data_IF_626482046347
#
_entry.id   IF_626482046347
#
_cell.length_a   1.000
_cell.length_b   1.000
_cell.length_c   1.000
_cell.angle_alpha   90.00
_cell.angle_beta   90.00
_cell.angle_gamma   90.00
#
_symmetry.space_group_name_H-M   'P 1'
#
loop_
_entity.id
_entity.type
_entity.pdbx_description
1 polymer ?
#
# COMPACT_ATOMS: atom_id res chain seq x y z
N UNK A 1 8.92 22.08 1.00
CA UNK A 1 8.95 21.02 1.57
C UNK A 1 7.95 19.93 0.97
N UNK A 2 8.33 18.57 0.61
CA UNK A 2 7.57 17.69 0.09
C UNK A 2 6.97 16.51 1.34
N UNK A 3 5.86 16.57 1.76
CA UNK A 3 5.53 16.67 2.91
C UNK A 3 5.14 14.66 2.93
N UNK A 4 4.75 14.52 1.55
CA UNK A 4 5.25 12.76 1.30
C UNK A 4 6.24 11.81 1.96
N UNK A 5 7.76 12.97 2.08
CA UNK A 5 9.05 12.35 2.77
C UNK A 5 9.05 12.67 4.27
N UNK A 6 7.88 12.33 4.71
CA UNK A 6 8.25 13.04 6.52
C UNK A 6 7.70 11.41 6.90
N UNK A 7 9.31 11.07 7.65
CA UNK A 7 9.76 9.56 8.10
C UNK A 7 8.53 9.53 9.41
N UNK A 8 8.04 8.98 9.44
CA UNK A 8 6.59 8.67 10.54
C UNK A 8 7.47 8.46 11.84
N UNK A 9 9.00 7.87 11.67
CA UNK A 9 9.99 7.92 12.90
C UNK A 9 10.07 9.67 13.45
N UNK A 10 9.80 10.44 12.29
CA UNK A 10 9.90 12.37 12.99
C UNK A 10 8.19 12.51 13.06
N UNK A 11 8.02 12.18 14.60
CA UNK A 11 6.51 12.02 15.43
C UNK A 11 6.86 13.86 15.56
N UNK A 12 7.88 14.54 15.91
CA UNK A 12 7.65 16.07 16.17
C UNK A 12 7.28 16.90 15.21
N UNK A 13 7.45 16.46 13.96
CA UNK A 13 7.23 17.24 12.79
C UNK A 13 5.84 16.79 12.77
N UNK A 14 5.36 15.30 12.56
CA UNK A 14 4.04 15.32 12.41
C UNK A 14 2.89 15.64 13.55
N UNK A 15 3.19 16.08 14.08
CA UNK A 15 2.62 16.44 15.66
C UNK A 15 2.46 17.71 15.20
N UNK A 16 2.68 18.34 14.44
CA UNK A 16 2.59 20.15 13.82
C UNK A 16 1.49 20.24 13.14
N UNK A 17 1.05 18.89 12.75
CA UNK A 17 -0.23 18.51 11.37
C UNK A 17 -1.44 18.30 12.55
N UNK A 18 -2.15 19.05 12.65
CA UNK A 18 -3.38 19.36 13.61
C UNK A 18 -4.64 19.35 13.25
N UNK A 19 -5.78 18.82 13.87
CA UNK A 19 -7.29 19.09 12.60
C UNK A 19 -7.62 20.85 12.99
N UNK A 20 -8.18 21.60 12.13
CA UNK A 20 -8.59 22.42 11.89
C UNK A 20 -9.46 23.31 13.24
N UNK A 21 -10.16 22.46 13.57
CA UNK A 21 -11.03 22.88 14.68
C UNK A 21 -10.76 21.81 16.04
N UNK A 22 -10.96 22.13 17.19
CA UNK A 22 -10.93 21.02 18.39
C UNK A 22 -12.29 19.84 18.62
N UNK A 23 -13.16 20.17 17.82
CA UNK A 23 -14.00 18.92 17.37
C UNK A 23 -13.37 18.26 16.05
N UNK A 24 -12.57 18.56 15.22
CA UNK A 24 -12.10 18.14 14.05
C UNK A 24 -11.28 16.55 14.40
N UNK A 25 -11.27 15.96 13.38
CA UNK A 25 -10.36 14.69 13.14
C UNK A 25 -9.21 14.85 12.13
N UNK A 26 -8.27 14.10 12.50
CA UNK A 26 -7.48 14.03 10.74
C UNK A 26 -7.73 12.65 10.37
N UNK A 27 -8.77 12.25 9.45
CA UNK A 27 -8.96 10.68 8.81
C UNK A 27 -7.92 10.59 7.72
N UNK A 28 -7.07 8.98 7.99
CA UNK A 28 -6.24 8.55 6.79
C UNK A 28 -7.10 7.48 6.29
N UNK A 29 -7.26 7.67 5.10
CA UNK A 29 -7.29 6.16 4.21
C UNK A 29 -6.59 5.56 3.43
N UNK A 30 -6.02 5.00 4.00
CA UNK A 30 -4.86 3.89 3.36
C UNK A 30 -4.94 3.13 2.06
N UNK A 31 -4.37 2.66 1.14
CA UNK A 31 -4.60 1.73 0.50
C UNK A 31 -3.73 0.22 1.23
N UNK A 32 -4.16 -0.96 1.50
CA UNK A 32 -4.07 -1.68 1.86
C UNK A 32 -3.33 -2.47 0.70
N UNK A 33 -1.79 -3.24 0.80
CA UNK A 33 -0.90 -3.99 0.81
C UNK A 33 -1.29 -3.29 -1.18
N UNK A 34 -1.26 -2.07 -1.59
CA UNK A 34 -1.36 -1.66 -3.05
C UNK A 34 -0.54 -2.93 -4.19
N UNK A 35 0.74 -2.30 -3.65
CA UNK A 35 1.99 -3.26 -4.60
C UNK A 35 1.52 -4.79 -4.89
N UNK A 36 1.61 -5.62 -3.54
CA UNK A 36 1.30 -6.82 -3.85
C UNK A 36 -0.29 -7.24 -4.85
N UNK A 37 -1.40 -6.61 -4.32
CA UNK A 37 -2.35 -6.61 -5.04
C UNK A 37 -2.50 -6.44 -6.75
N UNK A 38 -1.61 -5.21 -6.70
CA UNK A 38 -0.83 -4.76 -8.61
C UNK A 38 -0.40 -6.35 -9.34
N UNK A 39 0.79 -6.18 -8.57
CA UNK A 39 1.56 -7.36 -8.59
C UNK A 39 0.69 -8.51 -8.93
N UNK A 40 -0.26 -9.00 -7.78
CA UNK A 40 -1.18 -9.87 -7.93
C UNK A 40 -2.25 -9.86 -9.59
N UNK A 41 -2.38 -8.60 -9.86
CA UNK A 41 -3.27 -8.35 -10.97
C UNK A 41 -2.81 -8.71 -12.56
N UNK A 42 -1.22 -8.07 -12.74
CA UNK A 42 -0.74 -8.65 -13.24
C UNK A 42 0.03 -10.23 -13.61
N UNK A 43 0.12 -10.61 -12.49
CA UNK A 43 0.40 -12.37 -12.56
C UNK A 43 -0.56 -13.33 -13.04
N UNK A 44 -2.06 -12.35 -12.41
CA UNK A 44 -3.07 -13.42 -13.16
C UNK A 44 -3.21 -13.07 -14.38
N UNK A 45 -3.31 -11.72 -14.94
CA UNK A 45 -3.26 -11.29 -16.34
C UNK A 45 -1.92 -12.39 -17.56
N UNK A 46 -1.00 -12.73 -16.55
CA UNK A 46 -0.46 -14.23 -17.20
C UNK A 46 -0.64 -15.42 -17.26
N UNK A 47 -1.80 -15.72 -16.44
CA UNK A 47 -2.75 -17.11 -15.77
C UNK A 47 -1.95 -17.77 -14.92
N UNK A 48 -1.58 -16.46 -13.82
CA UNK A 48 -0.83 -17.13 -12.15
C UNK A 48 -2.07 -16.88 -11.60
N UNK A 49 -3.05 -17.18 -10.93
CA UNK A 49 -3.65 -16.32 -9.74
C UNK A 49 -3.29 -16.78 -8.45
N UNK A 50 -1.97 -17.49 -8.22
CA UNK A 50 -1.75 -17.99 -7.24
C UNK A 50 -1.70 -16.79 -6.15
N UNK A 51 -1.31 -15.60 -6.14
CA UNK A 51 -0.82 -14.02 -5.39
C UNK A 51 -2.51 -13.89 -5.34
N UNK A 52 -2.98 -13.95 -6.24
CA UNK A 52 -5.11 -13.37 -6.02
C UNK A 52 -5.19 -14.21 -5.49
N UNK A 53 -5.60 -15.45 -5.29
CA UNK A 53 -5.74 -16.47 -4.28
C UNK A 53 -5.66 -16.46 -2.90
N UNK A 54 -4.52 -16.37 -2.93
CA UNK A 54 -3.85 -15.97 -1.37
C UNK A 54 -4.45 -14.04 -0.77
N UNK A 55 -4.33 -13.65 -1.40
CA UNK A 55 -5.05 -12.07 -0.89
C UNK A 55 -6.33 -12.31 -1.02
N UNK A 56 -7.13 -12.72 -1.86
CA UNK A 56 -8.57 -13.05 -1.51
C UNK A 56 -9.33 -13.67 -0.39
N UNK A 57 -8.62 -14.52 -0.12
CA UNK A 57 -8.31 -15.29 1.17
C UNK A 57 -8.36 -15.11 2.68
N UNK A 58 -7.82 -13.80 2.33
CA UNK A 58 -7.35 -12.64 3.51
C UNK A 58 -6.04 -12.97 4.17
N UNK A 59 -4.72 -13.84 3.40
CA UNK A 59 -3.71 -14.10 3.40
C UNK A 59 -2.66 -13.19 3.35
N UNK A 60 -1.54 -12.96 4.04
CA UNK A 60 -0.84 -12.14 3.78
C UNK A 60 0.40 -12.65 3.36
N UNK A 61 0.97 -12.18 1.63
CA UNK A 61 2.15 -12.62 1.03
C UNK A 61 3.37 -12.28 1.77
N UNK A 62 3.68 -10.99 2.73
CA UNK A 62 4.54 -11.15 3.34
C UNK A 62 4.89 -12.19 4.74
N UNK A 63 3.63 -12.72 5.40
CA UNK A 63 4.26 -13.61 6.22
C UNK A 63 4.35 -15.05 5.82
N UNK A 64 4.15 -15.46 4.43
CA UNK A 64 4.31 -16.43 3.95
C UNK A 64 5.84 -16.41 3.86
N UNK A 65 6.45 -15.39 3.28
CA UNK A 65 8.26 -15.45 3.09
C UNK A 65 8.53 -15.72 4.20
N UNK A 66 8.47 -14.22 5.48
CA UNK A 66 8.75 -14.44 6.42
C UNK A 66 8.61 -15.61 7.47
N UNK A 67 7.63 -16.07 7.36
CA UNK A 67 7.44 -17.54 7.89
C UNK A 67 8.38 -18.82 7.28
N UNK A 68 9.02 -18.53 6.20
CA UNK A 68 10.07 -19.27 5.54
C UNK A 68 11.64 -18.96 5.78
N UNK A 69 11.53 -17.68 6.13
CA UNK A 69 12.79 -16.59 6.30
C UNK A 69 13.43 -17.28 7.79
N UNK A 70 12.40 -17.03 8.35
CA UNK A 70 12.23 -17.77 10.27
C UNK A 70 11.98 -18.85 10.81
N UNK A 71 11.64 -19.57 9.92
CA UNK A 71 11.32 -20.97 10.22
C UNK A 71 10.20 -21.05 11.25
N UNK A 72 9.54 -20.05 11.24
CA UNK A 72 8.46 -20.21 12.27
C UNK A 72 6.91 -20.34 11.92
N UNK A 73 5.95 -20.15 12.36
CA UNK A 73 4.53 -20.56 11.87
C UNK A 73 4.35 -18.83 12.18
N UNK A 74 3.33 -18.74 10.93
CA UNK A 74 2.48 -16.96 10.84
C UNK A 74 1.93 -16.01 12.08
N UNK A 75 1.10 -16.64 12.33
CA UNK A 75 1.10 -16.35 14.00
C UNK A 75 2.08 -16.12 15.32
N UNK A 76 3.91 -16.61 14.71
CA UNK A 76 4.60 -16.29 15.73
C UNK A 76 5.52 -14.94 15.61
N UNK A 77 4.93 -14.26 14.50
CA UNK A 77 5.51 -13.89 13.78
C UNK A 77 5.74 -12.35 14.47
N UNK A 78 7.10 -11.85 15.15
CA UNK A 78 7.25 -10.51 15.72
C UNK A 78 7.18 -9.21 14.83
N UNK A 79 6.58 -8.01 14.82
CA UNK A 79 6.21 -7.24 14.52
C UNK A 79 7.24 -6.56 13.73
N UNK A 80 8.48 -6.90 13.88
CA UNK A 80 9.73 -6.43 13.64
C UNK A 80 10.27 -7.25 12.42
N UNK A 81 9.96 -9.07 12.50
CA UNK A 81 10.67 -9.90 11.51
C UNK A 81 8.99 -9.94 10.44
N UNK A 82 7.95 -9.18 10.93
CA UNK A 82 7.48 -8.69 9.80
C UNK A 82 7.52 -7.79 8.80
N UNK A 83 8.00 -6.51 9.79
CA UNK A 83 8.44 -5.48 9.04
C UNK A 83 9.77 -6.12 7.94
N UNK A 84 10.62 -7.01 8.18
CA UNK A 84 11.57 -7.29 7.58
C UNK A 84 10.99 -8.06 6.32
N UNK A 85 10.19 -8.64 6.75
CA UNK A 85 9.48 -9.65 5.46
C UNK A 85 8.46 -8.59 4.44
N UNK A 86 8.39 -7.59 4.42
CA UNK A 86 8.13 -6.48 4.09
C UNK A 86 8.98 -6.27 2.71
N UNK A 87 10.01 -5.79 3.69
CA UNK A 87 11.32 -5.17 2.87
C UNK A 87 11.77 -6.01 2.29
N UNK A 88 12.10 -7.56 2.36
CA UNK A 88 12.28 -8.42 1.58
C UNK A 88 11.74 -8.68 0.24
N UNK A 89 9.88 -8.86 0.28
CA UNK A 89 9.30 -9.12 -0.43
C UNK A 89 9.27 -7.42 -1.77
N UNK A 90 9.23 -6.96 -1.23
CA UNK A 90 9.15 -5.72 -2.02
C UNK A 90 10.79 -5.67 -2.76
N UNK A 91 11.95 -5.64 -2.27
CA UNK A 91 13.38 -5.39 -3.02
C UNK A 91 12.75 -7.00 -3.77
N UNK A 92 12.77 -7.89 -3.71
CA UNK A 92 13.05 -9.07 -4.52
C UNK A 92 12.04 -8.84 -6.11
N UNK A 93 11.14 -7.97 -5.67
CA UNK A 93 9.94 -7.89 -6.53
C UNK A 93 10.45 -6.53 -7.18
N UNK A 94 11.04 -5.73 -6.60
CA UNK A 94 11.82 -4.66 -7.75
C UNK A 94 13.39 -5.31 -8.07
N UNK A 95 13.40 -6.73 -7.90
CA UNK A 95 14.93 -7.01 -8.65
C UNK A 95 15.99 -6.93 -7.50
N UNK A 96 15.88 -6.59 -6.61
CA UNK A 96 17.09 -7.19 -5.76
C UNK A 96 17.82 -7.89 -5.89
N UNK A 97 19.22 -7.55 -6.18
CA UNK A 97 20.17 -9.07 -6.25
C UNK A 97 20.79 -9.16 -4.84
N UNK A 98 21.41 -10.09 -4.87
CA UNK A 98 22.49 -10.80 -3.58
C UNK A 98 22.87 -9.94 -3.09
N UNK A 99 23.39 -9.02 -3.55
CA UNK A 99 24.50 -8.27 -2.90
C UNK A 99 23.40 -7.23 -1.92
N UNK A 100 22.63 -6.37 -2.24
CA UNK A 100 21.48 -6.00 -1.92
C UNK A 100 20.39 -6.48 -0.53
N UNK A 101 20.27 -7.89 -1.00
CA UNK A 101 19.72 -8.73 0.39
C UNK A 101 20.70 -8.93 1.25
N UNK A 102 22.21 -9.10 1.10
CA UNK A 102 23.18 -9.37 1.78
C UNK A 102 23.21 -7.44 2.74
N UNK A 103 23.45 -6.63 2.08
CA UNK A 103 23.80 -5.17 2.97
C UNK A 103 22.67 -5.04 3.77
N UNK A 104 20.85 -5.10 3.09
CA UNK A 104 20.24 -4.85 4.35
C UNK A 104 19.80 -5.83 5.12
N UNK A 105 20.05 -6.97 5.46
CA UNK A 105 19.74 -7.80 6.07
C UNK A 105 21.11 -8.35 7.34
N UNK A 106 22.06 -8.20 7.03
CA UNK A 106 23.00 -8.29 7.25
C UNK A 106 23.70 -10.05 7.51
N UNK A 107 23.45 -10.41 6.22
CA UNK A 107 23.73 -11.86 5.93
C UNK A 107 24.59 -12.46 5.05
N UNK A 108 24.95 -13.92 5.19
CA UNK A 108 26.11 -14.37 4.54
C UNK A 108 25.49 -14.61 2.74
N UNK A 109 26.76 -14.47 1.99
CA UNK A 109 26.16 -14.78 0.67
C UNK A 109 25.02 -15.68 0.36
N UNK A 110 25.75 -17.36 1.20
CA UNK A 110 24.82 -18.35 1.35
C UNK A 110 23.17 -17.87 1.65
N UNK A 111 23.02 -17.58 2.62
CA UNK A 111 22.00 -16.86 2.99
C UNK A 111 21.29 -16.28 2.61
N UNK A 112 21.77 -15.57 1.83
CA UNK A 112 20.81 -14.23 0.87
C UNK A 112 20.52 -14.94 -0.06
N UNK A 113 21.33 -15.97 -1.16
CA UNK A 113 21.26 -16.91 -2.01
C UNK A 113 19.61 -17.95 -1.44
N UNK A 114 19.73 -18.03 -0.32
CA UNK A 114 18.78 -18.54 0.29
C UNK A 114 17.09 -18.08 0.25
N UNK A 115 17.36 -17.15 0.84
CA UNK A 115 16.37 -15.89 0.71
C UNK A 115 15.64 -15.85 -0.74
N UNK A 116 16.56 -15.57 -1.82
CA UNK A 116 15.87 -15.18 -2.89
C UNK A 116 15.62 -16.47 -3.45
N UNK A 117 16.26 -17.44 -3.41
CA UNK A 117 15.55 -18.97 -3.99
C UNK A 117 14.12 -19.26 -3.30
N UNK A 118 13.97 -19.24 -1.86
CA UNK A 118 12.46 -19.46 -1.50
C UNK A 118 11.66 -18.71 -2.09
N UNK A 119 11.92 -17.02 -2.29
CA UNK A 119 10.94 -16.27 -2.89
C UNK A 119 10.42 -16.54 -4.22
N UNK A 120 11.59 -16.84 -5.14
CA UNK A 120 11.16 -17.54 -6.18
C UNK A 120 10.33 -18.79 -6.40
N UNK A 121 10.82 -19.79 -5.14
CA UNK A 121 10.25 -20.86 -5.57
C UNK A 121 8.69 -20.65 -4.78
N UNK A 122 8.58 -19.95 -3.87
CA UNK A 122 7.07 -19.21 -3.70
C UNK A 122 6.26 -18.22 -4.52
N UNK A 123 6.98 -17.77 -5.37
CA UNK A 123 6.34 -16.32 -6.45
C UNK A 123 6.95 -16.36 -7.58
N UNK A 124 6.96 -17.79 -7.89
CA UNK A 124 8.19 -17.97 -9.66
C UNK A 124 7.90 -16.72 -10.61
N UNK A 125 6.35 -16.35 -10.62
CA UNK A 125 5.88 -15.48 -11.89
C UNK A 125 6.30 -14.41 -11.64
N UNK A 126 7.07 -13.93 -10.39
CA UNK A 126 7.33 -12.89 -10.45
C UNK A 126 8.79 -12.41 -11.35
N UNK A 127 9.78 -12.92 -11.72
CA UNK A 127 10.53 -13.44 -12.57
C UNK A 127 10.51 -13.03 -13.67
N UNK A 128 9.48 -14.05 -14.24
CA UNK A 128 9.13 -13.85 -15.72
C UNK A 128 7.93 -12.29 -15.76
N UNK A 129 7.36 -11.90 -14.76
CA UNK A 129 6.51 -10.73 -14.71
C UNK A 129 7.85 -9.62 -15.36
N UNK A 130 8.66 -9.80 -14.55
CA UNK A 130 10.52 -9.07 -14.69
C UNK A 130 11.06 -8.90 -16.25
N UNK A 131 10.84 -10.31 -16.50
CA UNK A 131 11.54 -10.50 -17.69
C UNK A 131 10.67 -9.83 -18.89
N UNK A 132 9.13 -9.75 -18.60
CA UNK A 132 8.59 -9.79 -19.73
C UNK A 132 8.10 -8.24 -19.84
N UNK A 133 8.19 -7.34 -18.82
CA UNK A 133 8.17 -6.08 -18.88
C UNK A 133 9.56 -5.18 -19.20
N UNK A 134 10.65 -6.21 -19.11
CA UNK A 134 12.14 -5.79 -19.84
C UNK A 134 11.95 -5.20 -20.94
N UNK A 135 11.63 -7.08 -22.05
CA UNK A 135 11.43 -7.43 -22.85
C UNK A 135 10.12 -6.42 -23.85
N UNK A 136 8.96 -6.17 -23.18
CA UNK A 136 8.35 -4.93 -23.44
C UNK A 136 8.85 -3.49 -23.67
N UNK A 137 9.37 -3.27 -22.53
CA UNK A 137 10.22 -1.94 -22.88
C UNK A 137 11.14 -1.71 -24.07
N UNK A 138 11.67 -2.56 -23.88
CA UNK A 138 13.05 -2.29 -24.86
C UNK A 138 12.69 -2.57 -26.20
N UNK A 139 11.55 -3.04 -26.76
CA UNK A 139 10.55 -3.27 -28.08
C UNK A 139 10.07 -1.91 -28.11
N UNK A 140 9.28 -0.97 -26.88
CA UNK A 140 8.30 -0.24 -27.70
C UNK A 140 8.81 1.34 -26.58
N UNK A 141 9.89 0.78 -26.04
CA UNK A 141 10.19 2.39 -25.13
C UNK A 141 9.64 2.73 -23.71
N UNK A 142 8.08 1.83 -23.63
CA UNK A 142 7.22 1.92 -22.48
C UNK A 142 6.50 1.00 -22.23
N UNK A 143 6.15 0.70 -21.00
CA UNK A 143 4.94 -0.51 -20.38
C UNK A 143 3.82 0.77 -20.02
N UNK A 144 2.89 -0.17 -19.90
CA UNK A 144 1.46 0.82 -19.11
C UNK A 144 0.73 0.25 -18.39
N UNK A 145 0.47 1.12 -17.67
CA UNK A 145 -0.57 0.71 -16.52
C UNK A 145 -2.15 0.28 -16.90
N UNK A 146 -2.68 -0.39 -15.92
CA UNK A 146 -4.05 -0.84 -16.31
C UNK A 146 -4.51 0.12 -16.94
N UNK A 147 -4.52 1.18 -16.81
CA UNK A 147 -5.69 2.13 -17.34
C UNK A 147 -4.73 3.08 -18.61
N UNK A 148 -4.09 2.69 -19.34
CA UNK A 148 -3.25 2.83 -20.68
C UNK A 148 -2.42 3.69 -20.13
N UNK A 149 -2.12 4.49 -19.28
CA UNK A 149 -1.10 5.25 -18.57
C UNK A 149 0.28 4.70 -18.93
N UNK A 150 1.06 5.52 -20.24
CA UNK A 150 2.53 4.94 -20.56
C UNK A 150 3.59 5.35 -19.42
N UNK A 151 4.36 4.25 -18.96
CA UNK A 151 5.38 4.50 -18.27
C UNK A 151 7.36 4.69 -19.10
N UNK A 152 7.55 5.41 -19.24
CA UNK A 152 8.77 5.15 -20.23
C UNK A 152 10.20 4.53 -19.57
N UNK A 153 10.89 4.47 -20.58
CA UNK A 153 11.62 3.95 -20.20
C UNK A 153 12.99 4.79 -19.85
N UNK A 154 13.61 5.97 -20.58
CA UNK A 154 14.74 6.74 -20.59
C UNK A 154 14.95 7.05 -19.21
N UNK A 155 14.20 7.00 -17.92
CA UNK A 155 14.58 7.94 -16.87
C UNK A 155 15.30 6.09 -15.89
N UNK A 156 15.30 5.12 -15.94
CA UNK A 156 15.17 4.46 -15.26
C UNK A 156 15.76 3.00 -15.99
N UNK A 157 16.90 2.23 -15.05
CA UNK A 157 17.04 1.08 -15.51
C UNK A 157 16.40 -0.32 -15.68
N UNK A 158 16.66 -0.78 -16.99
CA UNK A 158 16.07 -2.22 -16.76
C UNK A 158 14.99 -2.94 -16.03
N UNK A 159 15.70 -3.42 -15.00
CA UNK A 159 15.87 -3.78 -13.87
C UNK A 159 15.28 -3.47 -12.84
N UNK A 160 14.47 -2.36 -13.72
CA UNK A 160 13.10 -1.24 -12.55
C UNK A 160 12.17 -0.76 -12.96
N UNK A 161 12.10 -1.67 -13.89
CA UNK A 161 10.60 -1.47 -14.82
C UNK A 161 9.25 -2.12 -14.16
N UNK A 162 9.58 -3.21 -13.24
CA UNK A 162 8.28 -4.42 -12.71
C UNK A 162 8.02 -2.44 -11.37
N UNK A 163 8.90 -2.99 -10.71
CA UNK A 163 8.72 -1.26 -9.88
C UNK A 163 8.45 -0.30 -10.44
N UNK A 164 8.40 0.54 -11.44
CA UNK A 164 7.74 1.68 -11.87
C UNK A 164 6.34 0.94 -12.50
N UNK A 165 6.08 -0.25 -13.40
CA UNK A 165 4.54 -0.59 -13.46
C UNK A 165 3.89 -0.88 -12.49
N UNK A 166 4.39 -1.01 -11.15
CA UNK A 166 3.81 -1.48 -10.05
C UNK A 166 2.98 -0.06 -9.12
N UNK A 167 4.41 0.91 -9.16
CA UNK A 167 4.07 2.04 -8.39
C UNK A 167 2.99 3.08 -9.22
N UNK A 168 3.61 3.14 -10.79
CA UNK A 168 3.07 3.86 -11.11
C UNK A 168 1.76 3.48 -11.78
N UNK A 169 1.58 2.09 -11.37
CA UNK A 169 -0.36 1.75 -11.58
C UNK A 169 -1.07 2.24 -10.18
N UNK A 170 -0.16 2.10 -9.15
CA UNK A 170 -0.86 2.22 -7.62
C UNK A 170 -0.69 4.10 -7.55
N UNK A 171 0.08 4.90 -8.04
CA UNK A 171 -0.09 6.59 -8.51
C UNK A 171 -1.43 6.98 -9.51
N UNK A 172 -1.45 6.17 -10.48
CA UNK A 172 -2.74 6.19 -11.38
C UNK A 172 -3.85 5.89 -10.50
N UNK A 173 -4.08 4.41 -9.68
CA UNK A 173 -5.00 4.63 -9.17
C UNK A 173 -5.45 5.66 -8.03
N UNK A 174 -4.44 5.91 -7.20
CA UNK A 174 -4.66 6.76 -5.98
C UNK A 174 -5.54 8.48 -7.50
N UNK A 175 -4.93 9.10 -8.34
CA UNK A 175 -5.51 9.88 -8.96
C UNK A 175 -6.73 9.67 -9.69
N UNK A 176 -7.27 8.58 -9.99
CA UNK A 176 -8.37 8.33 -10.07
C UNK A 176 -9.24 8.33 -9.07
N UNK A 177 -9.21 7.71 -7.91
CA UNK A 177 -9.64 7.56 -6.44
C UNK A 177 -10.34 9.12 -6.27
N UNK A 178 -8.86 9.90 -5.95
CA UNK A 178 -8.98 11.42 -6.16
C UNK A 178 -10.48 12.36 -6.97
N UNK A 179 -9.80 11.82 -8.37
CA UNK A 179 -11.25 12.12 -8.96
C UNK A 179 -12.80 12.30 -8.52
N UNK A 180 -12.71 10.42 -8.23
CA UNK A 180 -13.97 9.98 -7.62
C UNK A 180 -14.49 10.56 -6.48
N UNK A 181 -13.75 10.84 -5.43
CA UNK A 181 -13.89 11.36 -3.76
C UNK A 181 -14.14 12.97 -4.04
N UNK A 182 -13.27 13.99 -4.87
CA UNK A 182 -13.36 14.91 -5.19
C UNK A 182 -14.99 15.03 -5.72
N UNK A 183 -15.33 14.39 -6.81
CA UNK A 183 -16.83 14.22 -7.24
C UNK A 183 -17.85 14.46 -6.20
N UNK A 184 -17.42 13.40 -5.22
CA UNK A 184 -18.46 12.96 -4.09
C UNK A 184 -18.40 13.98 -3.21
N UNK A 185 -17.42 14.26 -2.88
CA UNK A 185 -17.55 15.82 -1.33
C UNK A 185 -18.49 16.57 -2.42
N UNK A 186 -18.26 17.27 -3.58
CA UNK A 186 -18.94 18.32 -4.40
C UNK A 186 -20.25 18.20 -4.21
N UNK A 187 -20.83 16.60 -4.50
CA UNK A 187 -21.94 16.31 -4.96
C UNK A 187 -23.26 16.45 -3.43
N UNK A 188 -21.94 16.39 -2.14
CA UNK A 188 -22.75 16.41 -0.71
C UNK A 188 -21.85 17.68 -0.03
N UNK A 189 -22.39 18.78 -0.61
CA UNK A 189 -22.00 19.82 -0.11
C UNK A 189 -22.77 20.42 1.32
N UNK A 190 -23.41 19.11 2.49
CA UNK A 190 -23.38 19.92 3.36
C UNK A 190 -22.44 19.02 3.94
N UNK A 191 -21.52 18.15 3.63
CA UNK A 191 -20.07 17.69 4.63
C UNK A 191 -19.31 18.85 4.79
N UNK A 192 -18.53 18.90 5.63
CA UNK A 192 -18.03 19.78 6.60
C UNK A 192 -15.88 19.28 6.00
N UNK A 193 -16.09 17.67 5.93
CA UNK A 193 -15.02 17.49 5.72
C UNK A 193 -14.60 17.56 4.60
N UNK A 194 -13.20 17.88 4.07
CA UNK A 194 -12.26 18.04 3.11
C UNK A 194 -10.98 17.26 2.96
N UNK A 195 -10.49 17.19 1.62
CA UNK A 195 -9.62 16.39 1.31
C UNK A 195 -8.04 17.61 1.85
N UNK A 196 -7.08 17.13 2.58
CA UNK A 196 -6.19 18.29 2.91
C UNK A 196 -4.91 18.21 2.05
N UNK A 197 -4.29 15.86 2.31
CA UNK A 197 -3.21 16.44 1.50
C UNK A 197 -3.42 14.69 1.00
N UNK A 198 -1.96 14.19 0.36
CA UNK A 198 -2.19 12.67 -0.17
C UNK A 198 -0.46 12.63 0.42
N UNK A 199 -0.51 11.05 0.67
CA UNK A 199 0.42 10.39 1.30
C UNK A 199 0.92 9.49 0.76
N UNK A 200 1.99 9.17 -0.47
CA UNK A 200 1.97 8.04 -0.82
C UNK A 200 0.78 7.07 -1.48
N UNK A 201 0.07 6.40 -0.88
CA UNK A 201 -0.97 5.45 -1.11
C UNK A 201 -2.30 6.26 -0.77
N UNK A 202 -2.28 6.91 0.39
CA UNK A 202 -3.14 7.70 0.98
C UNK A 202 -3.92 8.63 0.83
N UNK A 203 -5.56 9.32 1.15
CA UNK A 203 -5.79 10.33 1.05
C UNK A 203 -6.20 10.59 2.10
N UNK A 204 -5.95 12.06 3.05
CA UNK A 204 -5.85 12.76 4.31
C UNK A 204 -7.39 13.42 4.08
N UNK A 205 -8.14 13.50 5.49
CA UNK A 205 -8.83 14.19 5.16
C UNK A 205 -9.20 15.25 6.85
N UNK A 206 -9.62 16.25 6.59
CA UNK A 206 -9.78 17.20 7.69
C UNK A 206 -11.40 17.31 8.33
N UNK A 207 -11.83 17.20 9.20
CA UNK A 207 -13.43 17.23 9.41
C UNK A 207 -13.99 16.78 10.97
N UNK A 208 -15.16 17.06 11.01
CA UNK A 208 -16.03 17.02 11.95
C UNK A 208 -16.08 15.18 12.44
N UNK A 209 -15.84 15.22 13.50
CA UNK A 209 -15.82 13.59 14.07
C UNK A 209 -16.93 13.10 14.21
N UNK A 210 -18.16 13.40 14.20
CA UNK A 210 -19.53 12.71 13.50
C UNK A 210 -19.77 12.83 11.91
N UNK A 211 -18.21 13.14 10.85
CA UNK A 211 -18.54 12.93 9.61
C UNK A 211 -17.80 11.62 9.71
N UNK A 212 -16.78 11.00 10.64
CA UNK A 212 -16.01 10.05 10.27
C UNK A 212 -16.64 8.74 9.85
N UNK A 213 -17.84 8.15 10.34
CA UNK A 213 -18.51 7.26 9.92
C UNK A 213 -18.85 7.38 8.60
N UNK A 214 -19.15 8.44 8.30
CA UNK A 214 -19.62 8.42 6.77
C UNK A 214 -18.83 8.18 5.98
N UNK A 215 -17.75 8.90 6.00
CA UNK A 215 -16.51 8.85 5.47
C UNK A 215 -15.73 7.25 5.50
N UNK A 216 -15.80 7.16 6.81
CA UNK A 216 -15.39 5.12 6.74
C UNK A 216 -16.21 3.89 5.79
N UNK A 217 -17.84 4.35 5.73
CA UNK A 217 -18.78 3.61 4.91
C UNK A 217 -18.83 4.11 3.49
N UNK A 218 -18.29 5.19 3.17
CA UNK A 218 -18.04 5.82 1.57
C UNK A 218 -17.07 5.97 0.69
N UNK A 219 -16.21 6.52 1.55
CA UNK A 219 -14.59 6.36 0.69
C UNK A 219 -13.96 5.44 -0.37
N UNK A 220 -13.85 4.24 1.05
CA UNK A 220 -13.39 3.01 0.79
C UNK A 220 -13.84 2.79 -0.47
N UNK A 221 -15.25 2.72 -0.89
CA UNK A 221 -16.02 2.31 -2.31
C UNK A 221 -15.39 3.22 -3.53
N UNK A 222 -15.03 4.42 -3.27
CA UNK A 222 -14.46 5.40 -4.34
C UNK A 222 -13.28 5.64 -4.91
N UNK A 223 -12.46 4.54 -3.29
CA UNK A 223 -11.15 4.10 -3.95
C UNK A 223 -10.88 2.89 -4.84
N UNK A 224 -12.12 1.85 -4.79
CA UNK A 224 -11.87 0.91 -5.32
C UNK A 224 -11.61 1.07 -6.98
N UNK A 225 -11.22 -0.02 -7.58
CA UNK A 225 -11.42 0.13 -9.12
C UNK A 225 -11.65 -1.26 -9.95
N UNK A 226 -13.18 -1.43 -10.12
CA UNK A 226 -13.62 -2.73 -10.89
C UNK A 226 -12.69 -3.76 -11.61
N UNK A 227 -11.73 -2.84 -12.50
CA UNK A 227 -10.97 -3.64 -13.14
C UNK A 227 -9.54 -4.00 -12.43
N UNK A 228 -9.66 -3.68 -11.27
CA UNK A 228 -8.63 -4.54 -10.04
C UNK A 228 -8.75 -5.46 -9.41
N UNK A 229 -10.22 -5.11 -8.97
CA UNK A 229 -11.36 -5.95 -7.90
C UNK A 229 -11.76 -7.34 -8.64
N UNK A 230 -12.00 -7.23 -9.76
CA UNK A 230 -12.33 -8.54 -10.91
C UNK A 230 -11.36 -9.57 -10.44
N UNK A 231 -10.30 -9.28 -9.80
CA UNK A 231 -9.00 -9.88 -9.94
C UNK A 231 -8.84 -10.25 -8.28
N UNK A 232 -8.61 -9.20 -7.65
CA UNK A 232 -7.98 -8.86 -6.54
C UNK A 232 -8.73 -7.80 -5.61
N UNK A 233 -9.65 -8.10 -4.57
CA UNK A 233 -9.67 -6.94 -3.93
C UNK A 233 -9.02 -5.78 -3.61
N UNK A 234 -9.67 -4.63 -3.59
CA UNK A 234 -8.90 -3.36 -3.15
C UNK A 234 -9.14 -3.09 -1.69
N UNK A 235 -8.56 -2.76 -0.91
CA UNK A 235 -8.89 -2.81 0.73
C UNK A 235 -8.66 -1.45 0.68
N UNK A 236 -8.99 -1.02 1.91
CA UNK A 236 -8.85 0.55 2.44
C UNK A 236 -8.71 0.67 3.89
N UNK A 237 -7.89 0.79 4.40
CA UNK A 237 -6.90 1.19 5.88
C UNK A 237 -7.49 2.78 6.51
N UNK A 238 -8.39 2.55 7.38
CA UNK A 238 -8.84 3.74 7.87
C UNK A 238 -8.45 4.03 9.00
N UNK A 239 -7.53 5.26 9.04
CA UNK A 239 -6.51 5.70 11.09
C UNK A 239 -7.56 6.75 11.04
N UNK A 240 -7.61 7.17 12.07
CA UNK A 240 -8.03 8.70 12.78
C UNK A 240 -7.13 9.05 14.02
N UNK A 241 -6.83 10.64 13.54
CA UNK A 241 -6.12 11.42 14.59
C UNK A 241 -6.80 12.52 14.90
N UNK A 242 -7.59 12.21 16.39
CA UNK A 242 -7.88 13.71 17.31
C UNK A 242 -6.96 14.42 17.77
N UNK A 243 -6.07 14.44 17.77
CA UNK A 243 -4.98 15.38 18.01
C UNK A 243 -4.25 15.57 17.20
N UNK A 244 -3.25 14.74 16.55
CA UNK A 244 -2.49 15.41 15.31
C UNK A 244 -2.43 14.12 15.08
N UNK A 245 -1.63 14.36 13.53
CA UNK A 245 -1.30 13.08 12.67
C UNK A 245 -0.18 12.15 13.48
N UNK A 246 0.62 12.31 14.19
CA UNK A 246 1.52 11.12 14.91
C UNK A 246 0.57 10.37 15.98
N UNK A 247 -0.66 10.87 16.28
CA UNK A 247 -1.26 10.04 17.13
C UNK A 247 -2.44 9.40 16.47
N UNK A 248 -2.10 8.02 15.86
CA UNK A 248 -3.33 7.46 15.25
C UNK A 248 -3.86 6.01 15.64
N UNK A 249 -5.17 6.12 15.54
CA UNK A 249 -5.99 5.15 16.05
C UNK A 249 -6.44 4.48 15.06
N UNK A 250 -6.69 2.88 14.79
CA UNK A 250 -7.93 2.29 13.40
C UNK A 250 -8.62 2.76 13.72
N UNK A 251 -9.41 2.83 12.93
CA UNK A 251 -11.16 3.51 12.92
C UNK A 251 -11.95 2.64 13.69
N UNK A 252 -11.94 1.24 13.89
CA UNK A 252 -12.21 0.40 15.26
C UNK A 252 -12.01 0.56 16.33
N UNK A 253 -10.95 0.77 16.77
CA UNK A 253 -10.08 1.18 17.83
C UNK A 253 -10.70 2.85 18.17
N UNK A 254 -10.21 3.44 17.25
CA UNK A 254 -11.18 4.72 17.85
C UNK A 254 -12.74 4.73 17.64
N UNK A 255 -13.63 4.22 17.89
CA UNK A 255 -14.91 3.93 17.35
C UNK A 255 -15.10 3.30 18.81
N UNK A 256 -14.70 1.94 18.81
CA UNK A 256 -15.13 1.46 20.67
C UNK A 256 -14.37 2.66 21.80
N UNK A 257 -13.33 3.64 21.65
CA UNK A 257 -12.96 4.42 22.61
C UNK A 257 -13.87 5.25 22.69
N UNK A 258 -14.03 5.79 21.83
CA UNK A 258 -15.22 7.06 21.98
C UNK A 258 -16.89 6.19 22.72
N UNK A 259 -17.47 4.86 22.14
CA UNK A 259 -18.60 4.47 22.67
C UNK A 259 -18.13 4.40 24.15
N UNK A 260 -16.86 4.25 25.05
CA UNK A 260 -16.46 4.07 26.00
C UNK A 260 -16.48 5.30 26.99
N UNK A 261 -16.78 6.52 26.17
CA UNK A 261 -16.23 8.09 26.89
C UNK A 261 -17.57 8.17 26.79
N UNK A 262 -18.87 7.79 25.88
CA UNK A 262 -20.07 8.04 26.39
C UNK A 262 -20.40 7.47 27.51
N UNK A 263 -20.02 6.29 27.43
CA UNK A 263 -21.26 5.45 28.81
C UNK A 263 -20.40 5.74 30.15
N UNK A 264 -19.17 6.93 29.79
CA UNK A 264 -18.28 7.58 31.48
C UNK A 264 -19.29 8.56 31.92
N UNK A 265 -19.80 9.47 31.11
CA UNK A 265 -20.08 10.86 31.00
C UNK A 265 -21.51 10.74 31.55
#
# INVERSE_FOLDING_TARGET
>A
MNYQNIPASLTVVRRAFVPKHPDWVISDLDYSKIEPRLLAYFASKRGDDTLAGYLRNGRDPYKVIVSAMYQKREDELTEREYKDGKILFLSLVYGAGVRSVRAFFGLSEGQAKRQISLFHTAWPIVRELQDDVVAVCNRRGYIRTPWGRRLHLEEFGEHKMLNKLIQGSAAHLLKRSLISVSRFLHEHPELQSHMVLTIHDSIMFDGPVDEVEFLHENIPGLMDDSLISAVVPILVDHEVSPLNWAEKFDYTEWKESIGNSILVA
#
